data_IF_450392673820
#
_entry.id   IF_450392673820
#
_cell.length_a   1.000
_cell.length_b   1.000
_cell.length_c   1.000
_cell.angle_alpha   90.00
_cell.angle_beta   90.00
_cell.angle_gamma   90.00
#
_symmetry.space_group_name_H-M   'P 1'
#
loop_
_entity.id
_entity.type
_entity.pdbx_description
1 polymer ?
#
# COMPACT_ATOMS: atom_id res chain seq x y z
N UNK A 1 -5.20 -27.56 17.67
CA UNK A 1 -3.67 -27.27 17.14
C UNK A 1 -4.15 -25.73 17.84
N UNK A 2 -3.25 -24.78 18.38
CA UNK A 2 -2.79 -23.60 19.23
C UNK A 2 -2.78 -22.79 18.35
N UNK A 3 -3.22 -21.52 18.32
CA UNK A 3 -2.09 -20.16 17.37
C UNK A 3 -0.69 -20.48 17.88
N UNK A 4 -0.15 -20.56 19.10
CA UNK A 4 1.21 -20.55 19.21
C UNK A 4 2.24 -22.01 18.63
N UNK A 5 1.12 -22.87 18.84
CA UNK A 5 1.67 -24.07 18.06
C UNK A 5 1.86 -24.20 16.35
N UNK A 6 0.69 -23.12 16.11
CA UNK A 6 0.95 -22.91 14.06
C UNK A 6 2.15 -22.20 13.98
N UNK A 7 2.33 -20.66 14.97
CA UNK A 7 3.36 -19.75 14.57
C UNK A 7 4.47 -20.37 14.70
N UNK A 8 4.75 -21.46 15.56
CA UNK A 8 6.24 -22.32 16.19
C UNK A 8 6.05 -22.96 14.71
N UNK A 9 5.25 -23.50 14.28
CA UNK A 9 5.40 -24.61 13.32
C UNK A 9 5.74 -24.01 11.75
N UNK A 10 5.16 -22.53 12.16
CA UNK A 10 5.51 -21.76 10.68
C UNK A 10 7.19 -20.68 10.68
N UNK A 11 7.60 -20.55 11.96
CA UNK A 11 8.74 -20.15 12.06
C UNK A 11 9.97 -21.29 12.25
N UNK A 12 9.70 -22.78 12.94
CA UNK A 12 10.64 -23.54 12.27
C UNK A 12 10.51 -24.31 11.08
N UNK A 13 9.59 -23.77 9.88
CA UNK A 13 9.42 -23.95 8.57
C UNK A 13 9.00 -25.44 8.82
N UNK A 14 8.40 -25.67 9.31
CA UNK A 14 7.88 -27.41 9.24
C UNK A 14 7.29 -27.72 8.19
N UNK A 15 7.40 -28.72 7.84
CA UNK A 15 6.34 -29.53 6.71
C UNK A 15 4.95 -28.93 6.82
N UNK A 16 4.04 -28.73 6.05
CA UNK A 16 2.89 -28.80 6.19
C UNK A 16 2.39 -27.42 7.17
N UNK A 17 3.20 -26.27 7.06
CA UNK A 17 2.64 -25.74 7.95
C UNK A 17 2.13 -24.55 7.51
N UNK A 18 2.21 -24.47 5.87
CA UNK A 18 0.92 -23.84 5.15
C UNK A 18 -0.26 -23.89 5.57
N UNK A 19 0.23 -25.65 5.16
CA UNK A 19 -1.61 -26.22 5.11
C UNK A 19 -2.29 -26.17 6.48
N UNK A 20 -1.81 -26.64 7.42
CA UNK A 20 -2.31 -26.09 8.53
C UNK A 20 -2.59 -25.08 9.18
N UNK A 21 -2.13 -23.70 8.30
CA UNK A 21 -2.50 -22.47 8.50
C UNK A 21 -3.74 -22.33 7.45
N UNK A 22 -4.03 -22.77 6.56
CA UNK A 22 -4.99 -22.61 5.75
C UNK A 22 -5.73 -23.22 6.34
N UNK A 23 -6.27 -24.65 6.47
CA UNK A 23 -7.24 -25.37 7.40
C UNK A 23 -7.43 -24.83 8.66
N UNK A 24 -6.88 -23.87 9.30
CA UNK A 24 -7.29 -23.36 10.67
C UNK A 24 -7.55 -22.11 10.12
N UNK A 25 -7.38 -20.81 9.59
CA UNK A 25 -7.77 -19.43 8.84
C UNK A 25 -7.77 -19.23 7.36
N UNK A 26 -8.36 -20.87 6.75
CA UNK A 26 -7.92 -19.91 5.09
C UNK A 26 -9.63 -19.42 4.89
N UNK A 27 -10.57 -20.25 5.59
CA UNK A 27 -12.00 -19.81 5.39
C UNK A 27 -12.20 -18.21 6.02
N UNK A 28 -11.82 -17.63 7.16
CA UNK A 28 -12.11 -16.38 7.94
C UNK A 28 -11.34 -15.32 6.54
N UNK A 29 -10.10 -15.44 6.13
CA UNK A 29 -8.89 -14.84 5.50
C UNK A 29 -9.64 -14.71 4.10
N UNK A 30 -10.08 -15.82 3.41
CA UNK A 30 -11.06 -15.83 2.36
C UNK A 30 -12.16 -14.77 1.97
N UNK A 31 -13.07 -15.36 3.48
CA UNK A 31 -14.15 -14.32 3.26
C UNK A 31 -13.68 -12.71 3.44
N UNK A 32 -13.10 -12.73 4.34
CA UNK A 32 -12.20 -10.81 4.43
C UNK A 32 -11.84 -10.50 2.73
N UNK A 33 -11.10 -11.21 2.36
CA UNK A 33 -10.72 -10.98 1.21
C UNK A 33 -11.44 -10.67 -0.08
N UNK A 34 -12.85 -11.90 -0.24
CA UNK A 34 -13.81 -11.40 -0.88
C UNK A 34 -14.72 -10.44 -0.38
N UNK A 35 -14.74 -10.38 0.40
CA UNK A 35 -15.57 -9.05 1.13
C UNK A 35 -14.97 -7.44 0.43
N UNK A 36 -14.06 -7.90 0.61
CA UNK A 36 -13.14 -6.34 0.17
C UNK A 36 -12.91 -6.01 -1.30
N UNK A 37 -13.02 -7.07 -2.09
CA UNK A 37 -12.24 -7.53 -3.57
C UNK A 37 -13.90 -7.59 -4.13
N UNK A 38 -14.53 -8.38 -3.78
CA UNK A 38 -15.96 -8.72 -4.92
C UNK A 38 -15.64 -9.41 -5.67
N UNK A 39 -14.56 -9.93 -6.37
CA UNK A 39 -14.17 -10.84 -6.94
C UNK A 39 -13.24 -12.07 -6.36
N UNK A 40 -13.43 -13.69 -6.79
CA UNK A 40 -13.58 -14.65 -6.20
C UNK A 40 -12.11 -14.90 -6.54
N UNK A 41 -11.58 -14.59 -8.11
CA UNK A 41 -9.64 -15.16 -8.81
C UNK A 41 -9.25 -14.27 -7.48
N UNK A 42 -9.59 -12.43 -7.59
CA UNK A 42 -8.28 -11.79 -6.95
C UNK A 42 -8.25 -11.85 -5.39
N UNK A 43 -9.75 -12.69 -4.52
CA UNK A 43 -9.58 -12.95 -3.28
C UNK A 43 -8.89 -14.14 -3.09
N UNK A 44 -8.78 -15.03 -4.12
CA UNK A 44 -7.86 -16.29 -3.82
C UNK A 44 -6.01 -16.01 -3.87
N UNK A 45 -6.06 -14.95 -5.32
CA UNK A 45 -4.80 -14.42 -5.16
C UNK A 45 -4.35 -13.29 -4.00
N UNK A 46 -5.25 -12.89 -3.08
CA UNK A 46 -5.10 -12.01 -2.35
C UNK A 46 -4.81 -13.27 -1.36
N UNK A 47 -5.64 -13.88 -0.71
CA UNK A 47 -5.33 -15.21 0.22
C UNK A 47 -4.09 -15.85 0.13
N UNK A 48 -3.59 -15.88 -1.34
CA UNK A 48 -2.64 -17.09 -1.32
C UNK A 48 -1.40 -16.18 -1.04
N UNK A 49 -1.16 -14.81 -1.53
CA UNK A 49 -0.07 -13.80 -0.89
C UNK A 49 -0.20 -13.68 0.43
N UNK A 50 -1.41 -13.40 0.99
CA UNK A 50 -1.10 -13.27 2.76
C UNK A 50 -0.42 -14.68 3.08
N UNK A 51 -0.83 -16.11 3.22
CA UNK A 51 0.40 -17.09 3.45
C UNK A 51 1.38 -16.97 2.83
N UNK A 52 2.11 -16.49 2.15
CA UNK A 52 3.57 -16.19 1.81
C UNK A 52 3.77 -15.74 2.03
N UNK A 53 3.36 -13.99 2.71
CA UNK A 53 3.95 -13.44 3.59
C UNK A 53 3.77 -13.71 5.06
N UNK A 54 2.29 -14.64 5.51
CA UNK A 54 2.52 -15.09 6.76
C UNK A 54 3.87 -15.97 6.90
N UNK A 55 4.05 -16.71 6.42
CA UNK A 55 4.61 -17.82 6.27
C UNK A 55 6.27 -17.27 5.83
N UNK A 56 6.48 -16.12 5.58
CA UNK A 56 7.86 -15.50 5.46
C UNK A 56 8.33 -14.53 6.41
N UNK A 57 7.31 -14.13 6.80
CA UNK A 57 7.51 -13.05 8.26
C UNK A 57 7.03 -13.44 9.78
N UNK A 58 6.94 -14.78 10.11
CA UNK A 58 6.16 -15.89 11.01
C UNK A 58 7.42 -15.28 12.13
N UNK A 59 8.87 -15.08 12.07
CA UNK A 59 9.44 -14.59 12.80
C UNK A 59 9.23 -13.03 13.81
N UNK A 60 8.49 -11.85 13.18
CA UNK A 60 8.10 -11.40 13.64
C UNK A 60 6.80 -10.63 14.25
N UNK A 61 6.00 -11.55 14.38
CA UNK A 61 4.92 -11.63 14.67
C UNK A 61 5.47 -12.09 16.62
N UNK A 62 5.83 -10.67 17.79
CA UNK A 62 6.25 -10.92 18.34
C UNK A 62 4.63 -11.91 19.64
N UNK A 63 4.02 -11.61 19.60
CA UNK A 63 2.65 -12.44 20.10
C UNK A 63 2.02 -13.36 19.38
N UNK A 64 1.99 -14.60 19.91
CA UNK A 64 1.57 -15.69 18.60
C UNK A 64 0.43 -15.52 19.15
N UNK A 65 -0.75 -14.99 20.57
CA UNK A 65 -1.69 -15.27 20.24
C UNK A 65 -2.79 -14.35 19.56
N UNK A 66 -1.75 -13.05 18.99
CA UNK A 66 -2.68 -12.29 18.13
C UNK A 66 -2.55 -12.64 16.59
N UNK A 67 -2.51 -14.08 16.38
CA UNK A 67 -2.09 -14.30 15.39
C UNK A 67 -3.02 -14.52 13.95
N UNK A 68 -4.32 -14.52 14.77
CA UNK A 68 -5.56 -14.43 14.02
C UNK A 68 -5.93 -12.76 13.53
N UNK A 69 -5.57 -11.49 14.41
CA UNK A 69 -6.04 -10.48 13.91
C UNK A 69 -4.43 -9.78 12.72
N UNK A 70 -3.43 -10.77 13.28
CA UNK A 70 -2.41 -10.70 12.64
C UNK A 70 -2.56 -11.10 10.73
N UNK A 71 -3.06 -12.09 10.79
CA UNK A 71 -3.28 -12.37 9.45
C UNK A 71 -4.81 -11.73 8.70
N UNK A 72 -5.28 -11.36 9.48
CA UNK A 72 -6.36 -10.55 8.66
C UNK A 72 -5.99 -9.31 8.57
N UNK A 73 -4.72 -8.45 9.43
CA UNK A 73 -4.50 -7.09 9.21
C UNK A 73 -2.83 -7.28 7.65
N UNK A 74 -2.44 -8.44 7.81
CA UNK A 74 -1.76 -8.62 6.58
C UNK A 74 -2.89 -9.06 4.68
N UNK A 75 -4.19 -9.66 5.39
CA UNK A 75 -5.19 -9.48 4.08
C UNK A 75 -5.40 -8.61 3.71
N UNK A 76 -5.72 -7.58 4.85
CA UNK A 76 -6.78 -6.35 4.24
C UNK A 76 -5.07 -5.34 3.79
N UNK A 77 -3.59 -5.79 3.72
CA UNK A 77 -2.68 -5.17 3.60
C UNK A 77 -2.77 -5.17 1.67
N UNK A 78 -2.96 -6.56 2.09
CA UNK A 78 -3.08 -7.73 0.43
C UNK A 78 -3.83 -7.26 -0.66
N UNK A 79 -4.95 -7.02 -0.03
CA UNK A 79 -6.72 -6.67 -0.75
C UNK A 79 -6.01 -5.25 -1.35
N UNK A 80 -5.57 -4.52 -0.87
CA UNK A 80 -5.20 -2.93 -0.93
C UNK A 80 -3.90 -3.03 -2.56
N UNK A 81 -3.30 -3.77 -2.38
CA UNK A 81 -2.30 -3.93 -4.10
C UNK A 81 -2.95 -4.64 -4.73
N UNK A 82 -4.13 -5.24 -4.57
CA UNK A 82 -4.93 -5.64 -6.05
C UNK A 82 -5.41 -4.38 -6.40
N UNK A 83 -4.62 -4.01 -8.18
CA UNK A 83 -5.54 -2.91 -8.62
C UNK A 83 -6.75 -2.82 -9.37
N UNK A 84 -8.33 -2.27 -8.14
CA UNK A 84 -9.39 -2.27 -8.99
C UNK A 84 -9.19 -1.59 -10.22
N UNK A 85 -10.12 -2.34 -11.31
CA UNK A 85 -10.63 -1.68 -12.77
C UNK A 85 -11.18 -0.80 -12.76
N UNK A 86 -11.62 -0.23 -11.63
CA UNK A 86 -12.39 0.69 -11.80
C UNK A 86 -11.67 2.00 -10.30
N UNK A 87 -10.75 2.24 -10.39
CA UNK A 87 -9.77 3.72 -9.52
C UNK A 87 -10.19 5.00 -11.05
N UNK A 88 -10.40 6.20 -10.39
CA UNK A 88 -11.01 7.07 -11.23
C UNK A 88 -9.78 7.49 -12.27
N UNK A 89 -9.77 7.21 -13.58
CA UNK A 89 -8.55 7.74 -14.36
C UNK A 89 -8.12 8.89 -13.93
N UNK A 90 -7.25 8.99 -14.03
CA UNK A 90 -6.32 10.43 -13.93
C UNK A 90 -6.97 11.53 -15.24
N UNK A 91 -7.39 12.30 -15.25
CA UNK A 91 -8.58 12.92 -15.88
C UNK A 91 -7.68 13.39 -17.19
N UNK A 92 -6.06 13.32 -17.39
CA UNK A 92 -5.88 13.86 -18.27
C UNK A 92 -4.55 12.85 -18.91
N UNK A 93 -4.43 11.79 -19.04
CA UNK A 93 -4.08 10.88 -20.62
C UNK A 93 -4.68 11.19 -21.13
N UNK A 94 -4.00 11.52 -22.29
CA UNK A 94 -4.17 11.60 -23.76
C UNK A 94 -4.13 10.29 -24.81
N UNK A 95 -5.06 10.05 -25.07
CA UNK A 95 -5.48 8.91 -26.03
C UNK A 95 -4.49 9.05 -27.32
N UNK A 96 -3.13 8.68 -27.02
CA UNK A 96 -2.21 8.34 -27.98
C UNK A 96 -2.61 7.24 -29.01
N UNK A 97 -3.14 7.73 -30.06
CA UNK A 97 -3.56 6.67 -31.65
C UNK A 97 -2.01 5.43 -32.07
N UNK A 98 -2.73 4.35 -32.15
CA UNK A 98 -2.22 3.53 -33.03
C UNK A 98 -3.07 2.60 -33.91
N UNK A 99 -3.23 3.08 -35.16
CA UNK A 99 -2.96 2.65 -36.53
C UNK A 99 -4.10 1.41 -37.06
N UNK A 100 -4.74 1.99 -37.46
CA UNK A 100 -5.44 1.04 -38.46
C UNK A 100 -5.03 -0.07 -39.60
N UNK A 101 -5.48 -1.01 -39.80
CA UNK A 101 -5.65 -2.10 -40.90
C UNK A 101 -6.01 -3.28 -39.90
N UNK A 102 -7.38 -3.67 -40.68
CA UNK A 102 -7.87 -4.46 -42.44
C UNK A 102 -8.70 -5.35 -42.05
N UNK A 103 -9.70 -5.17 -43.03
CA UNK A 103 -10.30 -6.08 -42.87
C UNK A 103 -12.29 -5.58 -42.94
N UNK A 104 -12.54 -5.11 -44.28
CA UNK A 104 -13.80 -5.07 -45.31
C UNK A 104 -14.51 -6.66 -44.78
N UNK A 105 -15.99 -6.52 -44.15
CA UNK A 105 -16.75 -7.16 -44.84
C UNK A 105 -18.42 -5.88 -45.04
N UNK A 106 -19.01 -5.92 -46.18
CA UNK A 106 -20.04 -5.36 -46.45
C UNK A 106 -21.44 -6.46 -46.01
N UNK A 107 -22.28 -5.76 -45.50
CA UNK A 107 -23.42 -6.48 -45.62
C UNK A 107 -24.39 -5.27 -45.41
N UNK A 108 -25.04 -4.68 -46.61
CA UNK A 108 -26.29 -3.43 -46.66
C UNK A 108 -27.77 -4.81 -46.07
N UNK A 109 -28.47 -4.09 -45.39
CA UNK A 109 -30.00 -4.63 -44.83
C UNK A 109 -30.93 -3.73 -44.38
N UNK A 110 -31.69 -2.32 -44.66
CA UNK A 110 -32.44 -2.07 -44.38
C UNK A 110 -32.90 -1.16 -42.98
N UNK A 111 -34.20 0.02 -43.29
CA UNK A 111 -34.28 0.79 -42.14
C UNK A 111 -35.54 0.05 -41.36
N UNK A 112 -35.43 0.31 -40.59
CA UNK A 112 -37.08 0.17 -39.58
C UNK A 112 -36.82 0.94 -38.21
N UNK A 113 -38.09 0.93 -37.63
CA UNK A 113 -38.21 2.34 -36.95
C UNK A 113 -38.19 2.34 -35.31
N UNK A 114 -38.11 3.27 -34.18
CA UNK A 114 -37.72 3.07 -33.10
C UNK A 114 -39.12 2.81 -32.36
N UNK A 115 -38.50 1.62 -31.49
CA UNK A 115 -39.44 1.57 -30.02
C UNK A 115 -39.06 1.84 -28.72
N UNK A 116 -39.93 2.60 -27.84
CA UNK A 116 -39.47 2.77 -26.98
C UNK A 116 -40.10 2.14 -25.58
N UNK A 117 -39.28 1.85 -24.20
CA UNK A 117 -38.71 1.17 -23.47
C UNK A 117 -39.94 0.31 -22.75
N UNK A 118 -40.02 -0.63 -22.21
CA UNK A 118 -40.57 -1.47 -20.84
C UNK A 118 -39.65 -1.91 -19.81
N UNK A 119 -40.06 -1.04 -19.12
CA UNK A 119 -39.51 -0.99 -17.43
C UNK A 119 -39.79 -2.70 -17.11
N UNK A 120 -39.52 -4.03 -16.81
CA UNK A 120 -39.82 -4.97 -15.99
C UNK A 120 -39.10 -4.69 -14.54
N UNK A 121 -38.99 -4.28 -13.90
CA UNK A 121 -39.07 -4.11 -12.25
C UNK A 121 -38.72 -5.55 -11.72
N UNK A 122 -38.24 -6.65 -11.60
CA UNK A 122 -37.70 -7.59 -10.58
C UNK A 122 -36.65 -7.35 -9.44
N UNK A 123 -37.13 -6.64 -8.75
CA UNK A 123 -36.13 -6.58 -7.71
C UNK A 123 -35.03 -7.57 -7.21
N UNK A 124 -33.87 -8.21 -7.18
CA UNK A 124 -33.08 -9.13 -6.87
C UNK A 124 -33.48 -8.90 -5.49
N UNK A 125 -34.19 -10.10 -4.95
CA UNK A 125 -34.47 -10.38 -3.43
C UNK A 125 -32.46 -10.02 -2.99
N UNK A 126 -32.61 -9.76 -2.24
CA UNK A 126 -31.40 -9.37 -1.42
C UNK A 126 -31.00 -10.24 -0.28
N UNK A 127 -30.94 -12.03 -0.31
CA UNK A 127 -30.30 -12.70 0.14
C UNK A 127 -29.09 -12.49 0.61
N UNK A 128 -28.79 -12.51 1.65
CA UNK A 128 -27.83 -12.24 2.36
C UNK A 128 -26.82 -12.87 1.86
N UNK A 129 -25.49 -13.09 1.41
CA UNK A 129 -24.75 -14.23 1.05
C UNK A 129 -24.65 -14.58 2.45
N UNK A 130 -24.25 -16.22 2.57
CA UNK A 130 -23.79 -16.79 2.77
C UNK A 130 -22.32 -17.10 2.75
N UNK A 131 -21.72 -16.89 3.72
CA UNK A 131 -19.99 -17.12 2.98
C UNK A 131 -20.00 -18.24 2.24
N UNK A 132 -20.11 -18.60 1.02
CA UNK A 132 -19.56 -19.90 0.20
C UNK A 132 -18.38 -20.31 0.94
N UNK A 133 -18.80 -21.77 1.37
CA UNK A 133 -17.78 -22.52 1.87
C UNK A 133 -16.34 -22.57 0.80
N UNK A 134 -15.31 -22.54 1.20
CA UNK A 134 -14.16 -22.81 -0.10
C UNK A 134 -14.48 -23.89 -0.79
N UNK A 135 -15.12 -23.73 -1.73
CA UNK A 135 -14.77 -25.03 -2.62
C UNK A 135 -13.32 -25.73 -2.12
N UNK A 136 -13.26 -27.21 -1.93
CA UNK A 136 -12.10 -27.83 -2.05
C UNK A 136 -10.95 -28.06 -2.94
N UNK A 137 -11.20 -26.95 -4.07
CA UNK A 137 -10.19 -26.75 -4.75
C UNK A 137 -9.46 -25.42 -5.05
N UNK A 138 -10.18 -24.48 -4.05
CA UNK A 138 -9.20 -23.69 -3.45
C UNK A 138 -8.64 -23.83 -2.23
N UNK A 139 -8.55 -24.91 -1.78
CA UNK A 139 -7.09 -25.57 -0.52
C UNK A 139 -5.79 -26.02 -2.02
N UNK A 140 -6.34 -26.67 -2.72
CA UNK A 140 -5.81 -27.23 -3.49
C UNK A 140 -4.90 -26.43 -4.39
N UNK A 141 -5.55 -25.57 -4.97
CA UNK A 141 -4.80 -24.01 -5.81
C UNK A 141 -4.10 -23.22 -4.63
N UNK A 142 -4.23 -22.97 -4.06
CA UNK A 142 -3.42 -21.72 -2.84
C UNK A 142 -2.56 -22.62 -2.43
N UNK A 143 -2.64 -24.01 -2.16
CA UNK A 143 -1.48 -24.85 -1.45
C UNK A 143 -0.41 -25.22 -2.54
N UNK A 144 -0.45 -25.60 -3.81
CA UNK A 144 0.51 -25.64 -4.97
C UNK A 144 0.82 -24.55 -5.36
N UNK A 145 -0.23 -23.23 -4.75
CA UNK A 145 0.82 -22.11 -5.48
C UNK A 145 1.90 -22.10 -3.97
N UNK A 146 1.08 -22.02 -2.78
CA UNK A 146 2.59 -21.15 -1.97
C UNK A 146 3.49 -22.66 -1.25
N UNK A 147 3.30 -24.15 -1.91
CA UNK A 147 4.11 -24.65 -1.53
C UNK A 147 4.97 -25.69 -2.59
N UNK A 148 4.35 -25.15 -3.92
CA UNK A 148 4.43 -26.15 -5.22
C UNK A 148 5.98 -25.98 -5.72
N UNK A 149 6.58 -26.77 -6.29
CA UNK A 149 7.69 -26.36 -6.78
C UNK A 149 8.04 -25.88 -7.97
N UNK A 150 9.10 -24.66 -7.44
CA UNK A 150 9.20 -23.96 -8.75
C UNK A 150 8.42 -22.44 -8.49
N UNK A 151 7.60 -22.53 -6.89
CA UNK A 151 6.98 -21.30 -6.70
C UNK A 151 7.99 -20.18 -5.92
N UNK A 152 9.25 -20.63 -6.16
CA UNK A 152 10.34 -19.32 -4.96
C UNK A 152 10.75 -18.47 -5.36
N UNK A 153 10.47 -17.91 -6.87
CA UNK A 153 10.54 -16.61 -7.31
C UNK A 153 9.36 -15.37 -7.10
N UNK A 154 8.39 -16.52 -7.16
CA UNK A 154 6.96 -15.88 -6.49
C UNK A 154 7.00 -15.62 -4.89
N UNK A 155 7.31 -16.52 -4.33
CA UNK A 155 7.37 -16.42 -3.23
C UNK A 155 8.51 -15.80 -2.85
N UNK A 156 9.14 -15.32 -3.08
CA UNK A 156 10.43 -14.22 -2.77
C UNK A 156 9.99 -12.96 -3.22
N UNK A 157 9.80 -12.73 -4.19
CA UNK A 157 8.76 -11.68 -4.71
C UNK A 157 7.99 -10.56 -3.73
N UNK A 158 6.77 -11.37 -3.75
CA UNK A 158 5.64 -11.47 -2.40
C UNK A 158 6.45 -11.07 -1.03
N UNK A 159 7.10 -11.84 -0.44
CA UNK A 159 7.50 -11.81 1.25
C UNK A 159 8.98 -10.50 0.87
N UNK A 160 9.22 -10.50 -0.02
CA UNK A 160 10.00 -8.96 -0.38
C UNK A 160 9.29 -7.65 -0.27
N UNK A 161 8.26 -7.52 -1.07
CA UNK A 161 7.02 -6.48 -1.24
C UNK A 161 6.37 -5.92 0.05
N UNK A 162 5.92 -6.97 1.37
CA UNK A 162 5.47 -6.99 2.69
C UNK A 162 6.16 -6.48 3.30
N UNK A 163 7.83 -5.58 3.17
CA UNK A 163 8.58 -5.46 3.68
C UNK A 163 8.31 -4.28 5.07
N UNK A 164 7.07 -3.43 4.89
CA UNK A 164 6.43 -2.34 5.60
C UNK A 164 5.51 -2.89 6.88
N UNK A 165 6.26 -3.95 7.60
CA UNK A 165 5.68 -4.39 8.94
C UNK A 165 6.26 -3.59 10.03
N UNK A 166 5.52 -3.83 10.64
CA UNK A 166 6.16 -2.56 12.24
C UNK A 166 7.00 -3.91 12.74
N UNK A 167 7.33 -3.36 14.14
CA UNK A 167 8.12 -3.99 15.38
C UNK A 167 7.97 -5.26 15.83
N UNK A 168 6.06 -5.23 16.12
CA UNK A 168 5.24 -6.29 15.94
C UNK A 168 4.78 -7.33 15.24
N UNK A 169 5.62 -6.86 14.17
CA UNK A 169 4.99 -7.91 12.69
C UNK A 169 4.12 -7.41 11.95
N UNK A 170 3.03 -6.35 12.63
CA UNK A 170 1.82 -5.91 11.97
C UNK A 170 2.22 -4.89 10.24
N UNK A 171 1.51 -5.02 9.53
CA UNK A 171 1.50 -4.36 8.49
C UNK A 171 1.22 -2.90 8.91
N UNK A 172 1.91 -1.92 9.01
CA UNK A 172 1.70 -0.81 8.67
C UNK A 172 0.88 0.13 8.16
N UNK A 173 -0.22 0.50 8.68
CA UNK A 173 -1.16 1.50 8.38
C UNK A 173 -0.37 2.56 7.80
N UNK A 174 -0.43 2.38 6.43
CA UNK A 174 -0.62 3.77 5.47
C UNK A 174 -1.54 4.82 6.12
N UNK A 175 -0.98 5.21 7.40
CA UNK A 175 -2.36 6.45 7.04
C UNK A 175 -1.92 7.21 6.25
N UNK A 176 -2.77 7.79 5.48
CA UNK A 176 -3.22 8.67 4.34
C UNK A 176 -2.13 9.48 4.63
N UNK A 177 -1.29 9.52 4.10
CA UNK A 177 -0.21 10.71 3.63
C UNK A 177 -0.83 11.88 3.18
N UNK A 178 -1.25 13.10 4.57
CA UNK A 178 -2.04 13.94 4.34
C UNK A 178 -1.28 14.98 3.74
N UNK A 179 -1.28 15.67 2.96
CA UNK A 179 -0.17 17.02 2.53
C UNK A 179 0.17 17.67 4.02
N UNK A 180 0.09 17.49 5.33
CA UNK A 180 0.14 18.33 6.43
C UNK A 180 1.78 16.68 6.68
N UNK A 181 2.13 15.92 6.10
CA UNK A 181 2.84 14.80 6.28
C UNK A 181 4.41 15.64 6.21
N UNK A 182 4.33 16.29 4.53
CA UNK A 182 5.20 16.99 4.15
C UNK A 182 6.16 18.49 4.80
N UNK A 183 5.07 18.78 5.13
CA UNK A 183 5.40 20.24 6.00
C UNK A 183 6.24 20.01 7.26
N UNK A 184 6.48 19.16 7.97
CA UNK A 184 7.52 18.36 9.45
C UNK A 184 8.70 17.75 8.84
N UNK A 185 8.60 17.51 7.58
CA UNK A 185 10.41 17.28 7.17
C UNK A 185 10.85 18.46 7.02
N UNK A 186 10.55 20.05 6.90
CA UNK A 186 11.45 20.87 6.91
C UNK A 186 11.71 21.68 7.87
N UNK A 187 11.15 21.45 9.22
CA UNK A 187 11.42 21.96 10.63
C UNK A 187 13.20 21.65 10.07
N UNK A 188 14.15 21.28 10.81
CA UNK A 188 15.73 21.19 11.07
C UNK A 188 16.02 21.93 9.99
N UNK A 189 15.71 21.11 8.58
CA UNK A 189 16.31 22.45 7.62
C UNK A 189 16.02 24.03 7.74
N UNK A 190 14.96 24.45 8.23
CA UNK A 190 14.29 25.90 8.38
C UNK A 190 14.63 26.40 9.49
N UNK A 191 15.34 25.45 10.18
CA UNK A 191 16.20 25.88 11.93
C UNK A 191 17.71 25.98 11.12
N UNK A 192 18.47 25.71 10.40
CA UNK A 192 19.58 25.44 9.87
C UNK A 192 20.07 27.14 9.22
N UNK A 193 18.94 27.09 8.32
CA UNK A 193 19.14 28.16 7.53
C UNK A 193 19.30 29.26 8.08
N UNK A 194 17.94 29.57 9.46
CA UNK A 194 17.87 30.71 10.13
C UNK A 194 19.18 31.32 11.04
N UNK A 195 19.46 29.96 11.44
CA UNK A 195 21.13 30.09 12.29
C UNK A 195 22.07 30.58 11.50
N UNK A 196 21.94 30.22 10.30
CA UNK A 196 22.96 30.70 9.41
C UNK A 196 22.89 31.89 9.39
N UNK A 197 21.99 31.91 8.91
CA UNK A 197 21.80 33.73 8.22
C UNK A 197 21.70 35.06 9.76
N UNK A 198 21.46 34.31 10.86
CA UNK A 198 21.96 34.92 11.61
C UNK A 198 23.06 35.41 12.35
N UNK A 199 23.86 34.32 11.98
CA UNK A 199 25.35 34.20 12.24
C UNK A 199 25.77 34.90 11.32
N UNK A 200 25.79 35.27 9.83
CA UNK A 200 26.57 36.07 8.69
C UNK A 200 25.91 37.48 9.25
N UNK A 201 24.38 37.63 9.56
CA UNK A 201 24.60 39.33 10.32
C UNK A 201 25.11 39.66 11.45
N UNK A 202 25.86 38.38 12.18
CA UNK A 202 26.40 39.08 13.40
C UNK A 202 27.48 39.53 13.28
N UNK A 203 28.34 38.37 12.15
CA UNK A 203 29.60 38.87 11.39
C UNK A 203 29.64 39.84 10.89
N UNK A 204 28.84 40.20 10.24
CA UNK A 204 28.98 41.72 9.17
C UNK A 204 28.48 42.99 10.08
N UNK A 205 27.46 42.74 10.91
CA UNK A 205 27.69 43.90 12.08
C UNK A 205 28.58 44.07 13.32
N UNK A 206 29.41 42.67 13.27
CA UNK A 206 30.67 43.46 14.02
C UNK A 206 31.45 43.58 12.94
N UNK A 207 31.70 43.60 11.91
CA UNK A 207 32.67 44.41 10.60
C UNK A 207 32.27 45.56 10.41
N UNK A 208 31.04 45.61 10.22
CA UNK A 208 30.79 47.32 10.44
C UNK A 208 30.93 47.98 11.34
N UNK A 209 31.00 47.66 13.14
CA UNK A 209 31.21 48.56 13.86
C UNK A 209 33.17 49.01 14.08
N UNK A 210 33.73 47.81 13.18
CA UNK A 210 35.35 48.07 13.65
C UNK A 210 35.85 48.96 11.84
N UNK A 211 34.66 49.23 11.30
CA UNK A 211 35.16 50.15 10.00
C UNK A 211 34.65 51.74 10.46
N UNK A 212 33.44 51.86 11.80
CA UNK A 212 33.23 52.86 12.32
C UNK A 212 34.08 54.38 13.26
N UNK A 213 35.27 52.84 13.78
CA UNK A 213 35.73 53.86 14.42
C UNK A 213 37.09 54.59 13.95
N UNK A 214 37.39 54.02 12.94
CA UNK A 214 38.35 54.43 12.21
C UNK A 214 38.13 55.86 11.59
N UNK A 215 37.53 56.67 12.09
CA UNK A 215 37.11 58.27 11.70
C UNK A 215 36.77 59.37 12.79
N UNK A 216 36.52 59.00 14.09
CA UNK A 216 36.75 59.18 15.34
C UNK A 216 38.05 60.16 15.50
N UNK A 217 38.86 61.07 14.78
CA UNK A 217 39.57 61.91 14.92
C UNK A 217 39.40 63.33 15.26
N UNK A 218 39.33 63.32 16.76
CA UNK A 218 39.02 64.81 16.82
C UNK A 218 39.38 66.19 16.32
N UNK A 219 38.44 67.25 15.93
CA UNK A 219 38.96 68.34 15.27
C UNK A 219 39.91 69.12 16.47
N UNK A 220 41.17 69.46 15.74
CA UNK A 220 42.08 70.10 16.71
C UNK A 220 41.30 71.80 16.76
N UNK A 221 41.09 72.33 18.06
CA UNK A 221 40.52 73.77 17.78
C UNK A 221 41.31 74.68 17.43
N UNK A 222 40.92 75.94 17.01
CA UNK A 222 41.36 76.70 16.79
C UNK A 222 41.80 78.03 17.85
N UNK A 223 42.67 77.94 18.44
CA UNK A 223 43.01 79.14 19.45
C UNK A 223 42.86 80.64 19.33
N UNK A 224 41.55 81.03 20.00
CA UNK A 224 41.86 82.91 20.21
C UNK A 224 42.35 83.15 20.49
N UNK A 225 43.01 84.58 20.42
CA UNK A 225 43.20 85.31 21.15
C UNK A 225 44.12 85.91 20.20
#
# INVERSE_FOLDING_TARGET
MTDRELVAALRARADGACARLFDAYGRDVHAECLRLLGDAEAAQAALRDTLVVAAAHADRLADPDLLREWLLAIARAECRRVPTAHGPAPADAPASGGKALSGRNENLGHPGRPGRPVHSGSAPTRTAPVPPVPPASLRVRVLSAVTGPGTDGYRRHVAARAADLDRHGFPRRHACSGPRGALRQLAPALAVTLAVLLLIGLVHLTGADLSRRGTDQPPAQPLVY
#
